data_IF_796803748882
#
_entry.id   IF_796803748882
#
_cell.length_a   1.000
_cell.length_b   1.000
_cell.length_c   1.000
_cell.angle_alpha   90.00
_cell.angle_beta   90.00
_cell.angle_gamma   90.00
#
_symmetry.space_group_name_H-M   'P 1'
#
loop_
_entity.id
_entity.type
_entity.pdbx_description
1 polymer ?
#
# COMPACT_ATOMS: atom_id res chain seq x y z
N UNK A 1 50.90 26.44 38.17
CA UNK A 1 50.89 27.44 36.65
C UNK A 1 50.27 26.58 36.03
N UNK A 2 49.20 26.74 35.54
CA UNK A 2 48.60 25.80 34.35
C UNK A 2 48.14 27.13 33.07
N UNK A 3 48.68 25.79 31.79
CA UNK A 3 48.57 26.92 30.71
C UNK A 3 47.21 27.11 29.78
N UNK A 4 47.52 28.26 29.52
CA UNK A 4 46.05 28.71 28.20
C UNK A 4 45.93 28.17 27.46
N UNK A 5 45.27 27.64 27.18
CA UNK A 5 45.11 27.27 25.38
C UNK A 5 44.58 28.22 24.68
N UNK A 6 45.22 28.41 23.66
CA UNK A 6 45.02 29.20 22.90
C UNK A 6 44.68 27.86 21.64
N UNK A 7 43.88 27.94 20.51
CA UNK A 7 43.51 27.10 19.45
C UNK A 7 42.34 26.99 19.03
N UNK A 8 41.72 27.56 17.85
CA UNK A 8 41.23 27.69 16.30
C UNK A 8 40.12 26.66 16.51
N UNK A 9 38.44 27.37 16.79
CA UNK A 9 37.78 27.09 16.39
C UNK A 9 37.59 26.75 14.55
N UNK A 10 37.54 25.87 14.20
CA UNK A 10 37.58 25.24 12.56
C UNK A 10 36.10 25.72 12.78
N UNK A 11 35.58 26.80 12.23
CA UNK A 11 34.36 26.87 11.52
C UNK A 11 34.24 26.20 10.46
N UNK A 12 33.40 24.77 10.73
CA UNK A 12 32.50 24.36 9.76
C UNK A 12 31.53 24.91 8.95
N UNK A 13 31.18 25.79 8.26
CA UNK A 13 29.94 26.01 7.28
C UNK A 13 29.48 25.40 6.90
N UNK A 14 28.28 25.00 7.28
CA UNK A 14 27.64 23.75 7.15
C UNK A 14 27.09 24.46 5.47
N UNK A 15 26.91 23.47 4.55
CA UNK A 15 26.66 23.81 3.13
C UNK A 15 25.42 24.67 3.43
N UNK A 16 24.77 25.32 2.39
CA UNK A 16 23.40 25.85 2.51
C UNK A 16 22.71 24.73 1.92
N UNK A 17 21.43 24.55 2.58
CA UNK A 17 20.91 23.15 2.22
C UNK A 17 20.37 23.65 0.75
N UNK A 18 20.56 22.70 -0.17
CA UNK A 18 19.84 22.81 -1.10
C UNK A 18 18.31 23.67 -1.95
N UNK A 19 18.63 24.33 -2.48
CA UNK A 19 17.77 25.25 -3.08
C UNK A 19 16.34 24.53 -3.54
N UNK A 20 15.71 24.87 -2.62
CA UNK A 20 13.78 24.11 -2.80
C UNK A 20 13.33 23.78 -3.85
N UNK A 21 14.05 22.35 -3.92
CA UNK A 21 13.47 21.82 -5.56
C UNK A 21 11.21 21.97 -4.68
N UNK A 22 11.07 22.97 -5.31
CA UNK A 22 9.90 22.94 -5.40
C UNK A 22 9.56 21.53 -6.68
N UNK A 23 8.80 20.50 -6.14
CA UNK A 23 8.12 19.58 -6.83
C UNK A 23 6.93 19.41 -7.23
N UNK A 24 6.62 20.28 -7.88
CA UNK A 24 4.94 20.57 -8.39
C UNK A 24 4.18 19.04 -8.35
N UNK A 25 5.15 17.69 -9.01
CA UNK A 25 4.44 16.52 -9.51
C UNK A 25 4.49 15.84 -7.89
N UNK A 26 4.95 16.40 -6.35
CA UNK A 26 4.70 15.59 -5.02
C UNK A 26 3.42 15.86 -4.83
N UNK A 27 2.63 14.84 -6.27
CA UNK A 27 0.83 14.51 -5.23
C UNK A 27 1.22 14.43 -4.17
N UNK A 28 0.34 15.21 -2.84
CA UNK A 28 0.51 14.66 -1.56
C UNK A 28 0.62 13.37 -1.12
N UNK A 29 1.85 13.29 -0.61
CA UNK A 29 2.31 11.95 -0.08
C UNK A 29 1.00 10.89 0.77
N UNK A 30 0.30 10.04 -0.46
CA UNK A 30 -0.88 9.58 -0.19
C UNK A 30 -0.42 8.88 1.26
N UNK A 31 -1.06 9.40 2.69
CA UNK A 31 -0.89 9.09 3.62
C UNK A 31 -0.12 7.13 3.53
N UNK A 32 0.89 6.46 3.38
CA UNK A 32 1.27 5.25 3.16
C UNK A 32 1.39 4.59 4.41
N UNK A 33 1.31 5.28 5.59
CA UNK A 33 1.13 4.45 7.06
C UNK A 33 -0.32 3.22 7.05
N UNK A 34 -1.26 4.42 6.76
CA UNK A 34 -2.56 3.89 6.80
C UNK A 34 -3.02 3.11 5.53
N UNK A 35 -2.14 3.29 4.24
CA UNK A 35 -1.86 2.75 3.42
C UNK A 35 -1.46 0.71 4.20
N UNK A 36 -0.25 0.86 4.56
CA UNK A 36 -0.10 -0.10 4.67
C UNK A 36 -0.70 -0.90 5.48
N UNK A 37 -1.38 -0.15 6.95
CA UNK A 37 -2.15 -0.60 8.10
C UNK A 37 -3.36 -1.30 7.60
N UNK A 38 -3.97 -0.68 6.90
CA UNK A 38 -4.93 -1.43 6.05
C UNK A 38 -4.89 -2.67 5.49
N UNK A 39 -3.84 -2.13 4.42
CA UNK A 39 -3.46 -4.20 3.83
C UNK A 39 -3.18 -5.16 4.52
N UNK A 40 -2.02 -4.62 5.99
CA UNK A 40 -1.72 -5.83 6.28
C UNK A 40 -2.48 -6.21 7.19
N UNK A 41 -4.16 -5.40 7.33
CA UNK A 41 -4.49 -5.97 8.24
C UNK A 41 -5.66 -6.68 7.36
N UNK A 42 -5.85 -6.51 6.03
CA UNK A 42 -6.48 -7.32 4.92
C UNK A 42 -6.00 -8.71 4.75
N UNK A 43 -5.06 -8.34 4.97
CA UNK A 43 -3.73 -9.50 3.98
C UNK A 43 -3.96 -10.67 5.73
N UNK A 44 -4.07 -10.01 6.77
CA UNK A 44 -4.07 -10.85 8.19
C UNK A 44 -5.23 -11.89 8.10
N UNK A 45 -6.48 -11.10 7.25
CA UNK A 45 -7.84 -11.60 7.66
C UNK A 45 -7.74 -12.89 6.36
N UNK A 46 -7.35 -12.37 5.31
CA UNK A 46 -7.01 -13.32 3.76
C UNK A 46 -6.17 -14.67 4.19
N UNK A 47 -5.58 -14.28 4.58
CA UNK A 47 -4.45 -15.22 5.50
C UNK A 47 -5.14 -16.23 5.64
N UNK A 48 -6.56 -16.27 6.86
CA UNK A 48 -7.14 -17.51 7.37
C UNK A 48 -8.38 -18.48 6.07
N UNK A 49 -8.24 -17.86 5.43
CA UNK A 49 -9.55 -17.79 4.28
C UNK A 49 -8.67 -19.42 3.36
N UNK A 50 -9.26 -20.07 3.34
CA UNK A 50 -8.47 -21.37 2.85
C UNK A 50 -8.55 -21.11 1.60
N UNK A 51 -7.42 -21.64 0.49
CA UNK A 51 -7.23 -21.31 -1.00
C UNK A 51 -6.56 -19.85 -1.61
N UNK A 52 -6.67 -19.21 -0.22
CA UNK A 52 -5.85 -18.15 -0.74
C UNK A 52 -4.30 -17.88 -0.19
N UNK A 53 -3.27 -17.42 -0.75
CA UNK A 53 -1.89 -16.65 -0.13
C UNK A 53 -2.40 -14.95 -0.55
N UNK A 54 -1.33 -14.09 -0.18
CA UNK A 54 -0.90 -13.08 -0.49
C UNK A 54 0.72 -12.62 -0.47
N UNK A 55 0.80 -11.88 -1.11
CA UNK A 55 1.99 -10.50 -0.84
C UNK A 55 1.79 -9.33 -1.27
N UNK A 56 2.75 -9.00 -0.84
CA UNK A 56 3.20 -7.52 -1.18
C UNK A 56 3.45 -6.84 -2.68
N UNK A 57 3.11 -5.89 -2.92
CA UNK A 57 3.90 -5.72 -4.53
C UNK A 57 3.70 -3.90 -4.53
N UNK A 58 4.26 -3.60 -5.28
CA UNK A 58 3.81 -2.02 -5.75
C UNK A 58 3.30 -1.72 -7.37
N UNK A 59 2.58 -0.87 -7.71
CA UNK A 59 2.32 -0.95 -9.07
C UNK A 59 1.69 0.57 -8.84
N UNK A 60 2.37 1.58 -9.59
CA UNK A 60 2.35 2.61 -10.10
C UNK A 60 2.65 3.85 -8.51
N UNK A 61 3.38 3.21 -8.05
CA UNK A 61 4.37 3.56 -7.06
C UNK A 61 3.44 3.84 -5.61
N UNK A 62 1.97 2.87 -5.87
CA UNK A 62 1.39 2.52 -4.99
C UNK A 62 1.42 1.17 -4.00
N UNK A 63 1.53 1.05 -3.23
CA UNK A 63 1.95 -0.07 -2.04
C UNK A 63 0.30 -1.03 -2.56
N UNK A 64 0.32 -1.95 -2.77
CA UNK A 64 -0.92 -3.00 -3.20
C UNK A 64 -1.06 -4.64 -2.58
N UNK A 65 -2.02 -5.29 -2.26
CA UNK A 65 -1.89 -6.34 -1.79
C UNK A 65 -2.33 -7.09 -3.25
N UNK A 66 -1.41 -8.11 -3.38
CA UNK A 66 -1.85 -9.37 -4.58
C UNK A 66 -2.14 -10.37 -3.30
N UNK A 67 -3.53 -10.89 -4.23
CA UNK A 67 -4.33 -12.18 -3.49
C UNK A 67 -4.19 -13.21 -4.36
N UNK A 68 -3.40 -14.31 -4.11
CA UNK A 68 -3.70 -15.23 -4.85
C UNK A 68 -4.15 -16.23 -4.58
N UNK A 69 -4.92 -16.76 -5.86
CA UNK A 69 -5.51 -18.26 -5.65
C UNK A 69 -4.71 -18.72 -5.56
N UNK A 70 -5.09 -20.20 -4.65
CA UNK A 70 -4.22 -21.37 -4.83
C UNK A 70 -4.91 -22.76 -4.72
N UNK A 71 -5.37 -22.87 -6.25
CA UNK A 71 -5.71 -24.72 -6.71
C UNK A 71 -4.80 -25.21 -7.44
N UNK A 72 -4.54 -26.38 -7.56
CA UNK A 72 -3.13 -27.24 -7.62
C UNK A 72 -3.30 -27.17 -9.33
N UNK A 73 -4.07 -26.85 -10.05
CA UNK A 73 -4.04 -27.37 -11.27
C UNK A 73 -3.95 -25.82 -12.51
N UNK A 74 -3.79 -25.26 -11.71
CA UNK A 74 -4.82 -23.80 -12.72
C UNK A 74 -3.46 -22.48 -12.42
N UNK A 75 -2.79 -21.81 -13.35
CA UNK A 75 -2.58 -20.33 -13.29
C UNK A 75 -3.46 -19.36 -13.74
N UNK A 76 -3.85 -19.15 -11.88
CA UNK A 76 -5.10 -18.37 -11.51
C UNK A 76 -4.47 -16.62 -11.14
N UNK A 77 -4.96 -16.20 -12.00
CA UNK A 77 -4.39 -14.69 -12.45
C UNK A 77 -4.93 -14.06 -10.98
N UNK A 78 -3.90 -13.57 -10.31
CA UNK A 78 -4.01 -13.02 -8.65
C UNK A 78 -4.52 -11.87 -9.26
N UNK A 79 -5.56 -11.00 -8.03
CA UNK A 79 -5.86 -9.69 -7.77
C UNK A 79 -5.30 -9.28 -6.82
N UNK A 80 -5.41 -8.03 -7.36
CA UNK A 80 -4.56 -7.04 -6.77
C UNK A 80 -5.33 -5.49 -6.38
N UNK A 81 -5.40 -5.78 -4.71
CA UNK A 81 -5.90 -4.79 -4.29
C UNK A 81 -5.24 -3.68 -3.80
N UNK A 82 -5.82 -2.17 -3.56
CA UNK A 82 -5.36 -1.39 -3.40
C UNK A 82 -6.44 -0.34 -2.13
N UNK A 83 -5.71 0.49 -1.54
CA UNK A 83 -6.17 1.29 -0.56
C UNK A 83 -5.69 2.46 -0.52
N UNK A 84 -7.08 3.55 -0.98
CA UNK A 84 -6.70 4.93 -1.43
C UNK A 84 -8.03 5.75 -0.25
N UNK A 85 -7.37 6.67 -0.08
CA UNK A 85 -8.77 7.93 0.64
C UNK A 85 -9.98 8.25 -0.40
N UNK A 86 -10.95 7.82 -0.52
CA UNK A 86 -11.86 8.94 -0.94
C UNK A 86 -12.25 10.25 -0.32
N UNK A 87 -12.21 10.69 -1.04
CA UNK A 87 -12.08 12.27 -0.53
C UNK A 87 -13.15 12.92 -0.48
N UNK A 88 -14.45 12.27 -1.38
CA UNK A 88 -15.75 12.40 -1.10
C UNK A 88 -16.72 11.83 0.12
N UNK A 89 -16.14 10.74 0.18
CA UNK A 89 -17.00 10.31 1.20
C UNK A 89 -16.01 10.16 2.22
N UNK A 90 -14.85 10.70 2.47
CA UNK A 90 -14.26 11.15 3.37
C UNK A 90 -13.50 10.32 4.03
N UNK A 91 -13.59 8.98 3.52
CA UNK A 91 -12.97 7.34 4.31
C UNK A 91 -11.90 7.07 3.03
N UNK A 92 -11.21 5.70 3.96
CA UNK A 92 -10.42 4.96 3.10
C UNK A 92 -10.85 3.90 2.76
N UNK A 93 -10.93 3.20 1.29
CA UNK A 93 -12.06 2.79 1.09
C UNK A 93 -11.01 1.20 0.23
N UNK A 94 -10.81 -0.18 -0.23
CA UNK A 94 -10.46 -0.79 -0.57
C UNK A 94 -11.05 -0.43 -2.20
N UNK A 95 -10.21 -0.99 -3.17
CA UNK A 95 -10.24 -1.04 -4.49
C UNK A 95 -9.39 -1.96 -4.96
N UNK A 96 -10.27 -2.93 -6.35
CA UNK A 96 -9.52 -3.62 -7.17
C UNK A 96 -8.64 -2.75 -8.18
N UNK A 97 -7.43 -3.12 -8.05
CA UNK A 97 -6.18 -2.16 -9.05
C UNK A 97 -6.50 -2.25 -10.50
N UNK A 98 -6.70 -3.75 -10.73
CA UNK A 98 -6.70 -3.82 -12.21
C UNK A 98 -7.74 -3.23 -13.20
N UNK A 99 -9.35 -3.09 -12.32
CA UNK A 99 -10.41 -2.26 -13.26
C UNK A 99 -10.48 -0.50 -12.53
N UNK A 100 -9.80 -0.33 -10.75
CA UNK A 100 -10.22 0.97 -10.28
C UNK A 100 -11.72 0.86 -9.66
N UNK A 101 -12.31 -0.46 -9.45
CA UNK A 101 -13.32 -0.49 -8.87
C UNK A 101 -13.66 -0.44 -7.40
N UNK A 102 -14.37 0.52 -6.45
CA UNK A 102 -14.47 0.29 -5.15
C UNK A 102 -14.54 -0.97 -4.92
N UNK A 103 -14.07 -1.26 -3.70
CA UNK A 103 -14.97 -2.67 -2.90
C UNK A 103 -15.63 -2.42 -1.66
N UNK A 104 -15.14 -1.61 -0.66
CA UNK A 104 -15.54 -0.97 0.76
C UNK A 104 -14.93 -0.15 1.58
N UNK A 105 -15.24 0.38 2.44
CA UNK A 105 -14.55 0.95 3.53
C UNK A 105 -13.59 -0.01 4.08
N UNK A 106 -12.56 0.40 4.60
CA UNK A 106 -11.25 0.43 4.81
C UNK A 106 -10.94 -0.69 6.21
N UNK A 107 -12.20 0.17 6.94
CA UNK A 107 -12.95 -0.44 8.20
C UNK A 107 -13.11 -2.19 7.86
N UNK A 108 -13.99 -2.17 6.98
CA UNK A 108 -15.06 -3.18 6.78
C UNK A 108 -14.44 -4.58 6.19
N UNK A 109 -13.47 -4.85 6.97
CA UNK A 109 -12.44 -6.09 6.79
C UNK A 109 -13.11 -7.44 5.99
N UNK A 110 -14.38 -7.76 6.79
CA UNK A 110 -14.40 -9.18 6.70
C UNK A 110 -15.82 -9.14 5.07
N UNK A 111 -16.18 -7.64 5.21
CA UNK A 111 -16.62 -7.18 3.82
C UNK A 111 -15.83 -7.40 2.84
N UNK A 112 -14.78 -7.14 2.63
CA UNK A 112 -13.44 -6.66 2.19
C UNK A 112 -13.56 -7.87 1.61
N UNK A 113 -12.96 -9.07 2.22
CA UNK A 113 -12.99 -10.94 2.05
C UNK A 113 -13.58 -11.26 1.03
N UNK A 114 -15.11 -11.45 1.72
CA UNK A 114 -15.97 -11.94 0.86
C UNK A 114 -16.02 -11.31 -0.70
N UNK A 115 -16.41 -9.84 -0.56
CA UNK A 115 -16.21 -9.57 -2.49
C UNK A 115 -14.91 -10.05 -3.05
N UNK A 116 -13.81 -10.24 -2.64
CA UNK A 116 -12.43 -10.47 -2.71
C UNK A 116 -12.40 -11.90 -3.48
N UNK A 117 -13.01 -13.04 -2.54
CA UNK A 117 -13.40 -14.07 -2.89
C UNK A 117 -14.11 -14.41 -3.98
N UNK A 118 -15.57 -13.54 -3.62
CA UNK A 118 -16.57 -13.40 -5.27
C UNK A 118 -15.84 -13.06 -6.30
N UNK A 119 -14.95 -12.26 -6.25
CA UNK A 119 -14.34 -11.66 -7.59
C UNK A 119 -13.41 -12.92 -7.88
N UNK A 120 -12.77 -13.47 -6.95
CA UNK A 120 -12.05 -14.51 -7.48
C UNK A 120 -12.44 -15.43 -7.78
N UNK A 121 -13.72 -15.72 -7.42
CA UNK A 121 -14.54 -16.95 -7.99
C UNK A 121 -15.26 -16.21 -9.47
N UNK A 122 -15.51 -15.54 -9.74
CA UNK A 122 -16.32 -14.79 -10.72
C UNK A 122 -15.13 -15.37 -11.97
N UNK A 123 -14.21 -14.60 -11.65
CA UNK A 123 -12.85 -15.17 -12.58
C UNK A 123 -12.34 -16.42 -13.01
N UNK A 124 -12.75 -17.31 -12.37
CA UNK A 124 -12.52 -18.37 -11.94
C UNK A 124 -13.80 -19.35 -13.23
N UNK A 125 -14.53 -18.75 -13.25
CA UNK A 125 -16.07 -19.13 -14.06
C UNK A 125 -16.05 -19.04 -15.82
N UNK A 126 -15.67 -17.37 -15.97
CA UNK A 126 -15.92 -16.94 -17.83
C UNK A 126 -14.56 -17.63 -18.39
N UNK A 127 -14.17 -18.72 -18.04
CA UNK A 127 -13.43 -19.34 -19.23
C UNK A 127 -13.65 -20.97 -18.97
N UNK A 128 -15.01 -21.00 -19.69
CA UNK A 128 -16.13 -22.26 -19.73
C UNK A 128 -16.03 -22.47 -21.17
#
# INVERSE_FOLDING_TARGET
>A
MPGRHSGRSGGHLAAPPPEDVVRPDLRVPMPQRERVTYLSHLQVRLGRVPGFTTGFGVIEQELVLNVIPVRRRAFLKALSVGCRYDRQGGLWCFYQVGTGESLCPANELERAVRMIEEAASFRQGRRA
#
